data_IF_433336634558
#
_entry.id   IF_433336634558
#
_cell.length_a   1.000
_cell.length_b   1.000
_cell.length_c   1.000
_cell.angle_alpha   90.00
_cell.angle_beta   90.00
_cell.angle_gamma   90.00
#
_symmetry.space_group_name_H-M   'P 1'
#
loop_
_entity.id
_entity.type
_entity.pdbx_description
1 polymer ?
2 polymer ?
3 polymer ?
#
loop_
_entity_poly.entity_id
_entity_poly.type
_entity_poly.pdbx_seq_one_letter_code
_entity_poly.pdbx_strand_id
2 'polyribonucleotide' 'UCUUUGUCACCCUGCU' ?
3 'polyribonucleotide' 'AGUAGAAACAAGGGUGUUUUUUAU' ?
#
# COMPACT_ATOMS: atom_id res chain seq x y z
N UNK A 21 12.28 6.42 -23.90
CA UNK A 21 13.52 6.13 -23.17
C UNK A 21 13.30 6.12 -21.66
N UNK A 22 13.62 5.00 -21.03
CA UNK A 22 13.49 4.90 -19.58
C UNK A 22 14.53 5.75 -18.88
N UNK A 23 15.64 6.05 -19.55
CA UNK A 23 16.80 6.58 -18.87
C UNK A 23 16.58 8.00 -18.36
N UNK A 24 15.68 8.77 -18.98
CA UNK A 24 15.40 10.10 -18.45
C UNK A 24 14.48 10.01 -17.23
N UNK A 25 13.48 9.14 -17.28
CA UNK A 25 12.73 8.81 -16.08
C UNK A 25 13.68 8.38 -14.98
N UNK A 26 14.77 7.70 -15.36
CA UNK A 26 15.77 7.24 -14.41
C UNK A 26 16.59 8.40 -13.86
N UNK A 27 16.89 9.39 -14.69
CA UNK A 27 17.47 10.62 -14.18
C UNK A 27 16.55 11.24 -13.12
N UNK A 28 15.26 11.17 -13.37
CA UNK A 28 14.29 11.67 -12.39
C UNK A 28 14.39 10.89 -11.09
N UNK A 29 14.33 9.56 -11.18
CA UNK A 29 14.39 8.74 -9.98
C UNK A 29 15.71 8.98 -9.25
N UNK A 30 16.77 9.28 -10.01
CA UNK A 30 18.06 9.55 -9.39
C UNK A 30 18.06 10.86 -8.64
N UNK A 31 17.51 11.91 -9.24
CA UNK A 31 17.53 13.19 -8.53
C UNK A 31 16.69 13.11 -7.28
N UNK A 32 15.55 12.42 -7.33
CA UNK A 32 14.73 12.33 -6.13
C UNK A 32 15.41 11.50 -5.05
N UNK A 33 16.02 10.37 -5.43
CA UNK A 33 16.66 9.54 -4.41
C UNK A 33 17.82 10.28 -3.78
N UNK A 34 18.59 11.03 -4.56
CA UNK A 34 19.75 11.69 -3.97
C UNK A 34 19.32 12.89 -3.12
N UNK A 35 18.27 13.60 -3.53
CA UNK A 35 17.71 14.59 -2.64
C UNK A 35 17.31 13.98 -1.32
N UNK A 36 16.57 12.88 -1.37
CA UNK A 36 16.03 12.29 -0.15
C UNK A 36 17.16 11.75 0.72
N UNK A 37 18.21 11.20 0.09
CA UNK A 37 19.33 10.69 0.86
C UNK A 37 20.14 11.79 1.51
N UNK A 38 20.27 12.93 0.83
CA UNK A 38 20.83 14.11 1.46
C UNK A 38 20.07 14.41 2.75
N UNK A 39 18.75 14.53 2.64
CA UNK A 39 17.95 14.79 3.84
C UNK A 39 18.15 13.70 4.87
N UNK A 40 18.31 12.46 4.44
CA UNK A 40 18.38 11.36 5.39
C UNK A 40 19.65 11.43 6.23
N UNK A 41 20.79 11.64 5.58
CA UNK A 41 22.03 11.75 6.35
C UNK A 41 22.02 13.03 7.18
N UNK A 42 21.36 14.09 6.71
CA UNK A 42 21.17 15.27 7.55
C UNK A 42 20.39 14.93 8.82
N UNK A 43 19.22 14.31 8.65
CA UNK A 43 18.41 13.88 9.78
C UNK A 43 19.23 13.06 10.75
N UNK A 44 19.92 12.03 10.25
CA UNK A 44 20.79 11.21 11.11
C UNK A 44 21.80 12.07 11.86
N UNK A 45 22.44 12.99 11.17
CA UNK A 45 23.36 13.91 11.85
C UNK A 45 22.64 14.60 13.00
N UNK A 46 21.34 14.83 12.85
CA UNK A 46 20.56 15.31 13.99
C UNK A 46 20.10 14.16 14.89
N UNK A 47 20.34 12.91 14.49
CA UNK A 47 19.84 11.76 15.23
C UNK A 47 20.93 10.88 15.82
N UNK A 48 22.09 10.80 15.19
CA UNK A 48 23.19 9.98 15.69
C UNK A 48 22.72 8.56 15.98
N UNK A 49 21.77 8.08 15.19
CA UNK A 49 21.32 6.71 15.36
C UNK A 49 22.46 5.74 15.11
N UNK A 50 22.59 4.75 15.98
CA UNK A 50 23.69 3.81 15.86
C UNK A 50 23.55 2.96 14.60
N UNK A 51 24.67 2.38 14.16
CA UNK A 51 24.67 1.61 12.92
C UNK A 51 23.92 0.29 13.09
N UNK A 52 24.22 -0.45 14.16
CA UNK A 52 23.45 -1.63 14.54
C UNK A 52 21.95 -1.31 14.53
N UNK A 53 21.54 -0.32 15.32
CA UNK A 53 20.14 0.09 15.34
C UNK A 53 19.74 0.77 14.03
N UNK A 54 20.71 1.07 13.17
CA UNK A 54 20.40 1.59 11.86
C UNK A 54 19.57 0.64 11.03
N UNK A 55 19.29 -0.57 11.55
CA UNK A 55 18.53 -1.58 10.84
C UNK A 55 17.30 -2.07 11.59
N UNK A 56 17.16 -1.76 12.88
CA UNK A 56 15.95 -2.10 13.62
C UNK A 56 14.76 -1.35 13.00
N UNK A 57 13.87 -2.10 12.35
CA UNK A 57 13.04 -1.49 11.31
C UNK A 57 12.05 -0.48 11.89
N UNK A 58 11.42 -0.81 13.02
CA UNK A 58 10.33 0.03 13.51
C UNK A 58 10.78 1.47 13.70
N UNK A 59 12.04 1.67 14.10
CA UNK A 59 12.57 3.02 14.26
C UNK A 59 12.41 3.82 12.97
N UNK A 60 13.00 3.35 11.88
CA UNK A 60 12.91 4.10 10.63
C UNK A 60 11.51 4.09 10.06
N UNK A 61 10.68 3.10 10.41
CA UNK A 61 9.30 3.11 9.95
C UNK A 61 8.56 4.31 10.51
N UNK A 62 8.61 4.48 11.83
CA UNK A 62 8.00 5.66 12.41
C UNK A 62 8.72 6.92 11.95
N UNK A 63 10.03 6.81 11.69
CA UNK A 63 10.74 7.94 11.09
C UNK A 63 10.05 8.35 9.81
N UNK A 64 9.69 7.38 8.98
CA UNK A 64 8.93 7.63 7.76
C UNK A 64 7.60 8.28 8.09
N UNK A 65 6.80 7.62 8.92
CA UNK A 65 5.54 8.16 9.41
C UNK A 65 5.64 9.64 9.74
N UNK A 66 6.78 10.04 10.31
CA UNK A 66 7.01 11.45 10.65
C UNK A 66 6.83 12.33 9.42
N UNK A 67 7.67 12.12 8.40
CA UNK A 67 7.61 13.00 7.24
C UNK A 67 6.31 12.80 6.48
N UNK A 68 5.71 11.61 6.57
CA UNK A 68 4.40 11.41 5.97
C UNK A 68 3.40 12.41 6.53
N UNK A 69 3.15 12.32 7.83
CA UNK A 69 2.22 13.26 8.46
C UNK A 69 2.72 14.70 8.32
N UNK A 70 4.01 14.90 8.06
CA UNK A 70 4.54 16.25 7.99
C UNK A 70 3.89 17.06 6.87
N UNK A 71 3.32 16.38 5.88
CA UNK A 71 2.75 17.10 4.75
C UNK A 71 1.22 17.03 4.75
N UNK A 72 0.57 18.13 5.12
CA UNK A 72 -0.89 18.15 5.15
C UNK A 72 -1.45 19.56 5.13
N UNK A 73 -1.85 20.05 3.96
CA UNK A 73 -2.48 21.36 3.89
C UNK A 73 -3.65 21.34 4.84
N UNK A 74 -4.27 20.18 4.99
CA UNK A 74 -5.40 20.05 5.88
C UNK A 74 -4.97 20.28 7.32
N UNK A 75 -3.78 19.79 7.68
CA UNK A 75 -3.27 20.02 9.02
C UNK A 75 -2.98 21.50 9.15
N UNK A 76 -2.67 22.15 8.04
CA UNK A 76 -2.47 23.59 8.08
C UNK A 76 -3.80 24.18 8.50
N UNK A 77 -4.89 23.66 7.92
CA UNK A 77 -6.21 24.13 8.32
C UNK A 77 -6.41 23.81 9.78
N UNK A 78 -5.92 22.65 10.22
CA UNK A 78 -6.00 22.29 11.63
C UNK A 78 -5.43 23.40 12.47
N UNK A 79 -4.18 23.77 12.20
CA UNK A 79 -3.52 24.80 13.02
C UNK A 79 -4.25 26.13 12.93
N UNK A 80 -4.74 26.47 11.74
CA UNK A 80 -5.46 27.72 11.57
C UNK A 80 -6.68 27.77 12.47
N UNK A 81 -7.43 26.68 12.53
CA UNK A 81 -8.61 26.62 13.38
C UNK A 81 -8.23 26.64 14.84
N UNK A 82 -7.15 25.94 15.18
CA UNK A 82 -6.74 25.82 16.58
C UNK A 82 -7.91 25.38 17.46
N UNK A 83 -8.59 24.30 17.06
CA UNK A 83 -9.73 23.82 17.85
C UNK A 83 -9.28 23.21 19.16
N UNK A 84 -8.16 22.51 19.15
CA UNK A 84 -7.66 21.85 20.35
C UNK A 84 -6.20 22.16 20.59
N UNK A 85 -5.71 21.84 21.79
CA UNK A 85 -4.32 22.10 22.12
C UNK A 85 -3.53 21.00 21.44
N UNK A 86 -3.55 20.98 20.11
CA UNK A 86 -2.80 19.97 19.38
C UNK A 86 -1.35 20.33 19.58
N UNK A 87 -0.49 19.33 19.71
CA UNK A 87 0.92 19.58 19.91
C UNK A 87 1.43 20.60 18.91
N UNK A 88 1.82 21.78 19.38
CA UNK A 88 2.28 22.85 18.49
C UNK A 88 2.06 22.53 17.03
N UNK A 89 0.83 22.74 16.53
CA UNK A 89 0.52 22.35 15.15
C UNK A 89 1.59 22.69 14.11
N UNK A 90 2.37 23.76 14.34
CA UNK A 90 3.49 24.04 13.44
C UNK A 90 4.64 23.05 13.64
N UNK A 91 4.56 22.18 14.64
CA UNK A 91 5.60 21.22 14.93
C UNK A 91 4.97 19.85 15.14
N UNK A 92 5.65 18.80 14.68
CA UNK A 92 5.09 17.46 14.74
C UNK A 92 6.12 16.44 15.18
N UNK A 93 5.64 15.32 15.69
CA UNK A 93 6.50 14.24 16.13
C UNK A 93 5.69 13.10 16.71
N UNK A 94 6.41 12.06 17.10
CA UNK A 94 5.80 10.89 17.68
C UNK A 94 6.79 10.16 18.56
N UNK A 95 6.49 8.91 18.90
CA UNK A 95 7.38 8.12 19.77
C UNK A 95 8.58 7.61 19.00
N UNK A 96 9.79 7.89 19.50
CA UNK A 96 11.00 7.34 18.92
C UNK A 96 11.60 6.34 19.90
N UNK A 97 12.67 5.67 19.48
CA UNK A 97 13.10 4.43 20.13
C UNK A 97 14.61 4.39 20.18
N UNK A 98 15.16 4.64 21.36
CA UNK A 98 16.56 4.44 21.68
C UNK A 98 16.69 3.36 22.75
N UNK A 99 17.93 2.99 23.05
CA UNK A 99 18.20 1.91 23.98
C UNK A 99 19.05 2.41 25.14
N UNK A 100 19.10 1.61 26.21
CA UNK A 100 20.03 1.81 27.31
C UNK A 100 20.29 0.47 27.98
N UNK A 101 21.56 0.20 28.31
CA UNK A 101 21.94 -0.99 29.07
C UNK A 101 21.64 -2.27 28.29
N UNK A 102 21.64 -2.20 26.97
CA UNK A 102 21.16 -3.31 26.16
C UNK A 102 19.66 -3.47 26.14
N UNK A 103 18.94 -2.69 26.93
CA UNK A 103 17.48 -2.65 26.91
C UNK A 103 17.05 -1.37 26.23
N UNK A 104 15.77 -1.27 25.92
CA UNK A 104 15.30 -0.25 24.99
C UNK A 104 14.24 0.61 25.64
N UNK A 105 14.08 1.82 25.10
CA UNK A 105 13.23 2.82 25.71
C UNK A 105 12.35 3.48 24.67
N UNK A 106 11.33 4.17 25.14
CA UNK A 106 10.45 4.99 24.30
C UNK A 106 10.74 6.46 24.56
N UNK A 107 10.74 7.26 23.51
CA UNK A 107 10.99 8.69 23.64
C UNK A 107 10.03 9.45 22.75
N UNK A 108 9.16 10.26 23.36
CA UNK A 108 8.30 11.16 22.60
C UNK A 108 9.10 12.38 22.21
N UNK A 109 9.29 12.60 20.91
CA UNK A 109 9.95 13.81 20.44
C UNK A 109 9.11 14.41 19.33
N UNK A 110 9.46 15.63 18.92
CA UNK A 110 8.74 16.28 17.83
C UNK A 110 9.55 17.34 17.10
N UNK A 111 9.63 17.24 15.78
CA UNK A 111 10.33 18.25 15.00
C UNK A 111 9.38 19.39 14.66
N UNK A 112 9.86 20.37 13.91
CA UNK A 112 9.01 21.48 13.51
C UNK A 112 8.77 21.42 12.00
N UNK A 113 7.52 21.56 11.59
CA UNK A 113 7.18 21.45 10.17
C UNK A 113 8.09 22.29 9.26
N UNK A 114 8.07 23.61 9.42
CA UNK A 114 8.85 24.44 8.51
C UNK A 114 10.32 24.08 8.54
N UNK A 115 10.84 23.67 9.69
CA UNK A 115 12.25 23.34 9.75
C UNK A 115 12.57 22.11 8.92
N UNK A 116 11.77 21.05 9.09
CA UNK A 116 11.96 19.85 8.28
C UNK A 116 11.79 20.18 6.81
N UNK A 117 10.78 20.98 6.46
CA UNK A 117 10.59 21.35 5.07
C UNK A 117 11.80 22.09 4.52
N UNK A 118 12.38 22.97 5.34
CA UNK A 118 13.52 23.75 4.85
C UNK A 118 14.72 22.86 4.63
N UNK A 119 14.94 21.91 5.53
CA UNK A 119 15.88 20.84 5.21
C UNK A 119 15.51 20.24 3.87
N UNK A 120 14.24 19.91 3.70
CA UNK A 120 13.77 19.15 2.55
C UNK A 120 14.13 19.85 1.24
N UNK A 121 13.98 21.16 1.23
CA UNK A 121 14.23 21.94 0.01
C UNK A 121 15.73 22.02 -0.29
N UNK A 122 16.52 22.51 0.67
CA UNK A 122 17.97 22.40 0.49
C UNK A 122 18.42 20.96 0.53
N UNK A 123 17.49 20.04 0.76
CA UNK A 123 17.71 18.66 0.36
C UNK A 123 17.24 18.39 -1.05
N UNK A 124 16.32 19.20 -1.58
CA UNK A 124 15.84 19.00 -2.94
C UNK A 124 16.22 20.14 -3.87
N UNK A 125 17.36 20.78 -3.58
CA UNK A 125 17.82 21.96 -4.34
C UNK A 125 16.79 23.08 -4.28
N UNK A 126 15.94 23.08 -3.26
CA UNK A 126 14.86 24.04 -3.13
C UNK A 126 13.50 23.53 -3.53
N UNK A 127 13.40 22.37 -4.14
CA UNK A 127 12.13 21.78 -4.53
C UNK A 127 11.63 20.83 -3.44
N UNK A 128 10.65 20.00 -3.79
CA UNK A 128 10.09 19.06 -2.83
C UNK A 128 10.37 17.61 -3.18
N UNK A 129 10.18 17.24 -4.44
CA UNK A 129 10.30 15.86 -4.89
C UNK A 129 9.37 14.95 -4.10
N UNK A 130 8.07 15.23 -4.24
CA UNK A 130 7.05 14.45 -3.56
C UNK A 130 7.05 12.99 -4.01
N UNK A 131 7.78 12.66 -5.07
CA UNK A 131 7.70 11.33 -5.65
C UNK A 131 8.12 10.25 -4.65
N UNK A 132 9.32 10.39 -4.07
CA UNK A 132 9.79 9.38 -3.14
C UNK A 132 8.94 9.29 -1.90
N UNK A 133 8.43 10.42 -1.43
CA UNK A 133 7.55 10.40 -0.27
C UNK A 133 6.28 9.63 -0.56
N UNK A 134 5.65 9.90 -1.70
CA UNK A 134 4.46 9.14 -2.08
C UNK A 134 4.80 7.67 -2.20
N UNK A 135 5.98 7.35 -2.72
CA UNK A 135 6.43 5.97 -2.75
C UNK A 135 6.47 5.38 -1.35
N UNK A 136 6.99 6.14 -0.40
CA UNK A 136 7.05 5.68 0.98
C UNK A 136 5.65 5.48 1.56
N UNK A 137 4.71 6.33 1.16
CA UNK A 137 3.35 6.17 1.65
C UNK A 137 2.72 4.92 1.05
N UNK A 138 3.00 4.67 -0.23
CA UNK A 138 2.63 3.38 -0.84
C UNK A 138 3.17 2.25 0.03
N UNK A 139 4.41 2.39 0.45
CA UNK A 139 5.04 1.40 1.30
C UNK A 139 4.24 1.18 2.57
N UNK A 140 4.00 2.25 3.32
CA UNK A 140 3.21 2.14 4.54
C UNK A 140 1.85 1.51 4.29
N UNK A 141 1.18 1.92 3.21
CA UNK A 141 -0.18 1.46 2.97
C UNK A 141 -0.21 -0.03 2.67
N UNK A 142 0.68 -0.49 1.78
CA UNK A 142 0.73 -1.90 1.47
C UNK A 142 1.12 -2.70 2.70
N UNK A 143 2.01 -2.16 3.52
CA UNK A 143 2.32 -2.80 4.80
C UNK A 143 1.07 -3.01 5.61
N UNK A 144 0.30 -1.94 5.80
CA UNK A 144 -0.92 -2.03 6.60
C UNK A 144 -1.85 -3.09 6.06
N UNK A 145 -2.21 -2.99 4.79
CA UNK A 145 -3.14 -3.94 4.20
C UNK A 145 -2.63 -5.36 4.32
N UNK A 146 -1.34 -5.57 4.04
CA UNK A 146 -0.76 -6.90 4.13
C UNK A 146 -0.74 -7.38 5.58
N UNK A 147 -0.57 -6.46 6.52
CA UNK A 147 -0.47 -6.86 7.92
C UNK A 147 -1.76 -6.73 8.71
N UNK A 148 -2.69 -5.91 8.24
CA UNK A 148 -3.92 -5.70 9.02
C UNK A 148 -5.15 -6.02 8.20
N UNK A 149 -6.32 -5.73 8.75
CA UNK A 149 -7.56 -5.96 8.03
C UNK A 149 -8.55 -4.86 8.40
N UNK A 150 -9.51 -4.59 7.50
CA UNK A 150 -10.52 -3.59 7.79
C UNK A 150 -11.94 -4.05 7.43
N UNK A 151 -12.33 -5.26 7.84
CA UNK A 151 -13.67 -5.76 7.58
C UNK A 151 -14.71 -4.86 8.22
N UNK A 152 -14.33 -4.21 9.32
CA UNK A 152 -15.25 -3.31 10.00
C UNK A 152 -15.68 -2.16 9.10
N UNK A 153 -14.87 -1.80 8.12
CA UNK A 153 -15.29 -0.79 7.15
C UNK A 153 -16.41 -1.33 6.27
N UNK A 154 -16.28 -2.58 5.82
CA UNK A 154 -17.36 -3.20 5.07
C UNK A 154 -18.63 -3.27 5.91
N UNK A 155 -18.48 -3.52 7.21
CA UNK A 155 -19.62 -3.41 8.11
C UNK A 155 -20.28 -2.05 7.95
N UNK A 156 -19.47 -1.01 7.79
CA UNK A 156 -20.03 0.31 7.53
C UNK A 156 -20.65 0.43 6.15
N UNK A 157 -20.39 -0.53 5.27
CA UNK A 157 -20.99 -0.53 3.94
C UNK A 157 -22.02 -1.61 3.74
N UNK A 158 -21.79 -2.80 4.28
CA UNK A 158 -22.80 -3.84 4.28
C UNK A 158 -22.78 -4.77 3.08
N UNK A 159 -21.60 -5.35 2.79
CA UNK A 159 -21.49 -6.35 1.73
C UNK A 159 -20.54 -7.46 2.18
N UNK A 160 -20.34 -8.44 1.33
CA UNK A 160 -19.55 -9.60 1.72
C UNK A 160 -18.14 -9.18 2.12
N UNK A 161 -17.61 -9.70 3.21
CA UNK A 161 -16.20 -9.46 3.53
C UNK A 161 -15.24 -10.16 2.57
N UNK A 162 -15.50 -11.42 2.25
CA UNK A 162 -14.58 -12.19 1.41
C UNK A 162 -14.42 -11.54 0.05
N UNK A 163 -15.24 -10.52 -0.23
CA UNK A 163 -14.97 -9.60 -1.33
C UNK A 163 -13.61 -8.94 -1.22
N UNK A 164 -12.93 -9.09 -0.09
CA UNK A 164 -11.71 -8.38 0.24
C UNK A 164 -10.63 -8.37 -0.84
N UNK A 165 -10.65 -9.36 -1.74
CA UNK A 165 -9.59 -9.55 -2.73
C UNK A 165 -9.16 -8.24 -3.37
N UNK A 166 -10.10 -7.35 -3.62
CA UNK A 166 -9.82 -6.12 -4.34
C UNK A 166 -9.68 -4.92 -3.41
N UNK A 167 -9.15 -5.12 -2.21
CA UNK A 167 -8.84 -4.02 -1.31
C UNK A 167 -7.33 -3.79 -1.21
N UNK A 168 -6.59 -4.08 -2.28
CA UNK A 168 -5.15 -3.96 -2.23
C UNK A 168 -4.73 -2.50 -2.28
N UNK A 169 -4.19 -1.99 -1.16
CA UNK A 169 -3.74 -0.63 -1.10
C UNK A 169 -4.74 0.36 -0.54
N UNK A 170 -5.68 -0.11 0.29
CA UNK A 170 -6.82 0.70 0.70
C UNK A 170 -6.42 2.00 1.37
N UNK A 171 -5.40 1.99 2.21
CA UNK A 171 -5.09 3.15 3.04
C UNK A 171 -4.25 4.19 2.32
N UNK A 172 -4.83 4.92 1.41
CA UNK A 172 -4.06 5.97 0.78
C UNK A 172 -4.86 7.26 0.73
N UNK A 173 -4.24 8.39 1.06
CA UNK A 173 -5.00 9.64 1.18
C UNK A 173 -5.57 10.10 -0.15
N UNK A 174 -6.65 10.88 -0.11
CA UNK A 174 -7.31 11.39 -1.31
C UNK A 174 -6.49 12.35 -2.10
N UNK A 175 -5.37 12.75 -1.55
CA UNK A 175 -4.50 13.68 -2.25
C UNK A 175 -3.12 13.08 -2.47
N UNK A 176 -3.00 11.80 -2.18
CA UNK A 176 -1.73 11.15 -2.40
C UNK A 176 -1.50 10.96 -3.88
N UNK A 177 -0.40 10.33 -4.26
CA UNK A 177 -0.08 10.16 -5.65
C UNK A 177 -1.23 9.57 -6.43
N UNK A 178 -1.87 10.40 -7.26
CA UNK A 178 -3.06 9.97 -7.98
C UNK A 178 -2.76 8.88 -9.01
N UNK A 179 -1.57 8.90 -9.61
CA UNK A 179 -1.20 7.80 -10.49
C UNK A 179 -1.05 6.49 -9.72
N UNK A 180 -1.13 6.56 -8.39
CA UNK A 180 -1.13 5.37 -7.56
C UNK A 180 -2.24 4.40 -7.90
N UNK A 181 -3.14 4.81 -8.79
CA UNK A 181 -4.10 3.87 -9.38
C UNK A 181 -3.41 2.59 -9.79
N UNK A 182 -2.12 2.68 -10.11
CA UNK A 182 -1.28 1.51 -10.29
C UNK A 182 -1.48 0.49 -9.18
N UNK A 183 -1.90 0.96 -8.00
CA UNK A 183 -2.21 0.08 -6.88
C UNK A 183 -3.61 0.28 -6.35
N UNK A 184 -4.21 1.45 -6.56
CA UNK A 184 -5.57 1.65 -6.06
C UNK A 184 -6.49 0.59 -6.65
N UNK A 185 -7.26 -0.04 -5.77
CA UNK A 185 -7.96 -1.26 -6.15
C UNK A 185 -9.39 -1.00 -6.57
N UNK A 186 -9.98 -2.02 -7.19
CA UNK A 186 -11.38 -1.93 -7.61
C UNK A 186 -12.27 -1.65 -6.41
N UNK A 187 -12.22 -2.53 -5.41
CA UNK A 187 -13.06 -2.36 -4.24
C UNK A 187 -12.93 -1.00 -3.61
N UNK A 188 -11.73 -0.43 -3.63
CA UNK A 188 -11.54 0.93 -3.17
C UNK A 188 -12.48 1.87 -3.92
N UNK A 189 -12.44 1.81 -5.25
CA UNK A 189 -13.32 2.62 -6.07
C UNK A 189 -14.78 2.38 -5.72
N UNK A 190 -15.17 1.10 -5.64
CA UNK A 190 -16.55 0.76 -5.32
C UNK A 190 -16.97 1.48 -4.05
N UNK A 191 -16.24 1.24 -2.96
CA UNK A 191 -16.66 1.72 -1.66
C UNK A 191 -16.63 3.24 -1.60
N UNK A 192 -15.64 3.87 -2.23
CA UNK A 192 -15.59 5.33 -2.18
C UNK A 192 -16.76 5.93 -2.96
N UNK A 193 -17.09 5.33 -4.10
CA UNK A 193 -18.26 5.77 -4.84
C UNK A 193 -19.52 5.63 -4.01
N UNK A 194 -19.66 4.50 -3.30
CA UNK A 194 -20.84 4.31 -2.49
C UNK A 194 -20.89 5.35 -1.37
N UNK A 195 -19.73 5.76 -0.92
CA UNK A 195 -19.72 6.77 0.10
C UNK A 195 -20.32 7.99 -0.50
N UNK A 196 -19.67 8.45 -1.54
CA UNK A 196 -20.10 9.70 -2.16
C UNK A 196 -21.59 9.70 -2.41
N UNK A 197 -22.12 8.56 -2.86
CA UNK A 197 -23.56 8.49 -3.15
C UNK A 197 -24.36 8.60 -1.87
N UNK A 198 -23.98 7.83 -0.86
CA UNK A 198 -24.68 7.87 0.42
C UNK A 198 -24.73 9.28 0.96
N UNK A 199 -23.56 9.91 1.07
CA UNK A 199 -23.53 11.29 1.53
C UNK A 199 -24.27 12.16 0.52
N UNK A 200 -24.25 11.76 -0.75
CA UNK A 200 -24.90 12.55 -1.77
C UNK A 200 -26.41 12.64 -1.55
N UNK A 201 -27.03 11.52 -1.23
CA UNK A 201 -28.48 11.49 -1.03
C UNK A 201 -28.81 12.08 0.33
N UNK A 202 -27.78 12.53 1.05
CA UNK A 202 -27.96 13.13 2.36
C UNK A 202 -28.11 14.63 2.30
N UNK A 203 -28.06 15.24 1.12
CA UNK A 203 -28.08 16.69 1.01
C UNK A 203 -28.32 17.11 -0.43
N UNK A 204 -29.18 18.12 -0.61
CA UNK A 204 -29.40 18.69 -1.93
C UNK A 204 -28.35 19.75 -2.25
N UNK A 205 -27.93 20.51 -1.24
CA UNK A 205 -26.83 21.46 -1.40
C UNK A 205 -25.58 20.78 -1.93
N UNK A 206 -25.49 19.45 -1.81
CA UNK A 206 -24.29 18.73 -2.21
C UNK A 206 -23.90 19.00 -3.64
N UNK A 207 -24.86 19.37 -4.48
CA UNK A 207 -24.58 19.54 -5.89
C UNK A 207 -24.73 20.98 -6.37
N UNK A 208 -25.54 21.77 -5.69
CA UNK A 208 -25.66 23.18 -6.04
C UNK A 208 -24.37 23.91 -5.70
N UNK A 209 -23.81 24.62 -6.67
CA UNK A 209 -22.58 25.35 -6.44
C UNK A 209 -21.40 24.76 -7.18
N UNK A 210 -20.34 25.59 -7.29
CA UNK A 210 -19.14 25.15 -7.98
C UNK A 210 -18.52 23.93 -7.32
N UNK A 211 -18.70 23.81 -6.00
CA UNK A 211 -18.34 22.57 -5.33
C UNK A 211 -19.00 21.38 -6.05
N UNK A 212 -20.27 21.54 -6.42
CA UNK A 212 -20.95 20.48 -7.14
C UNK A 212 -20.28 20.13 -8.44
N UNK A 213 -19.90 21.15 -9.22
CA UNK A 213 -19.24 20.92 -10.50
C UNK A 213 -17.92 20.20 -10.31
N UNK A 214 -17.10 20.70 -9.38
CA UNK A 214 -15.78 20.12 -9.20
C UNK A 214 -15.87 18.69 -8.69
N UNK A 215 -16.75 18.45 -7.72
CA UNK A 215 -16.98 17.11 -7.23
C UNK A 215 -17.53 16.21 -8.32
N UNK A 216 -18.38 16.75 -9.19
CA UNK A 216 -18.94 15.96 -10.28
C UNK A 216 -17.84 15.56 -11.27
N UNK A 217 -16.97 16.50 -11.60
CA UNK A 217 -15.85 16.20 -12.48
C UNK A 217 -14.97 15.13 -11.87
N UNK A 218 -14.63 15.27 -10.60
CA UNK A 218 -13.80 14.28 -9.95
C UNK A 218 -14.50 12.92 -9.88
N UNK A 219 -15.82 12.93 -9.66
CA UNK A 219 -16.57 11.70 -9.62
C UNK A 219 -16.48 10.98 -10.96
N UNK A 220 -16.83 11.67 -12.03
CA UNK A 220 -16.67 11.11 -13.37
C UNK A 220 -15.24 10.70 -13.63
N UNK A 221 -14.27 11.41 -13.08
CA UNK A 221 -12.87 11.05 -13.24
C UNK A 221 -12.62 9.68 -12.63
N UNK A 222 -13.21 9.47 -11.46
CA UNK A 222 -13.07 8.20 -10.77
C UNK A 222 -13.71 7.11 -11.63
N UNK A 223 -14.86 7.44 -12.20
CA UNK A 223 -15.52 6.50 -13.12
C UNK A 223 -14.58 6.13 -14.26
N UNK A 224 -13.91 7.13 -14.83
CA UNK A 224 -13.01 6.87 -15.94
C UNK A 224 -11.83 6.02 -15.50
N UNK A 225 -11.31 6.26 -14.31
CA UNK A 225 -10.25 5.42 -13.77
C UNK A 225 -10.74 3.98 -13.69
N UNK A 226 -11.98 3.80 -13.26
CA UNK A 226 -12.54 2.46 -13.20
C UNK A 226 -12.61 1.83 -14.59
N UNK A 227 -13.07 2.61 -15.58
CA UNK A 227 -13.05 2.15 -16.95
C UNK A 227 -11.68 1.61 -17.31
N UNK A 228 -10.67 2.45 -17.16
CA UNK A 228 -9.31 2.01 -17.42
C UNK A 228 -8.98 0.72 -16.71
N UNK A 229 -9.49 0.55 -15.48
CA UNK A 229 -9.24 -0.69 -14.78
C UNK A 229 -10.03 -1.85 -15.37
N UNK A 230 -11.19 -1.59 -15.94
CA UNK A 230 -11.92 -2.66 -16.59
C UNK A 230 -11.34 -2.95 -17.97
N UNK A 231 -11.51 -4.19 -18.42
CA UNK A 231 -10.96 -4.62 -19.71
C UNK A 231 -11.90 -5.50 -20.52
N UNK A 232 -13.16 -5.67 -20.12
CA UNK A 232 -14.07 -6.57 -20.83
C UNK A 232 -15.31 -5.83 -21.28
N UNK A 233 -15.95 -6.36 -22.32
CA UNK A 233 -17.00 -5.62 -23.02
C UNK A 233 -18.22 -5.40 -22.12
N UNK A 234 -18.83 -6.48 -21.64
CA UNK A 234 -20.03 -6.35 -20.83
C UNK A 234 -19.78 -5.45 -19.64
N UNK A 235 -18.60 -5.56 -19.04
CA UNK A 235 -18.23 -4.69 -17.94
C UNK A 235 -18.23 -3.24 -18.38
N UNK A 236 -17.63 -2.95 -19.53
CA UNK A 236 -17.66 -1.59 -20.04
C UNK A 236 -19.09 -1.10 -20.17
N UNK A 237 -19.97 -1.96 -20.69
CA UNK A 237 -21.35 -1.55 -20.91
C UNK A 237 -22.06 -1.23 -19.60
N UNK A 238 -21.91 -2.11 -18.60
CA UNK A 238 -22.61 -1.87 -17.35
C UNK A 238 -22.05 -0.65 -16.65
N UNK A 239 -20.73 -0.51 -16.62
CA UNK A 239 -20.14 0.65 -15.96
C UNK A 239 -20.55 1.94 -16.64
N UNK A 240 -20.73 1.90 -17.97
CA UNK A 240 -21.17 3.09 -18.69
C UNK A 240 -22.60 3.44 -18.31
N UNK A 241 -23.49 2.44 -18.33
CA UNK A 241 -24.85 2.66 -17.85
C UNK A 241 -24.83 3.30 -16.47
N UNK A 242 -23.95 2.81 -15.60
CA UNK A 242 -23.78 3.42 -14.28
C UNK A 242 -23.44 4.90 -14.43
N UNK A 243 -22.42 5.19 -15.23
CA UNK A 243 -21.94 6.57 -15.34
C UNK A 243 -23.08 7.52 -15.70
N UNK A 244 -24.06 7.03 -16.44
CA UNK A 244 -25.17 7.87 -16.86
C UNK A 244 -26.08 8.25 -15.70
N UNK A 245 -25.91 7.63 -14.53
CA UNK A 245 -26.76 7.95 -13.38
C UNK A 245 -26.35 9.31 -12.85
N UNK A 246 -26.75 10.37 -13.56
CA UNK A 246 -26.28 11.71 -13.24
C UNK A 246 -26.79 12.17 -11.88
N UNK A 247 -27.84 11.54 -11.37
CA UNK A 247 -28.35 11.85 -10.05
C UNK A 247 -28.02 10.73 -9.09
N UNK A 248 -27.73 11.01 -7.83
CA UNK A 248 -27.46 9.95 -6.87
C UNK A 248 -28.72 9.11 -6.62
N UNK A 249 -28.58 7.81 -6.81
CA UNK A 249 -29.69 6.90 -6.61
C UNK A 249 -29.32 5.72 -5.75
N UNK A 250 -30.05 4.62 -5.87
CA UNK A 250 -29.82 3.48 -5.00
C UNK A 250 -29.56 2.19 -5.76
N UNK A 251 -30.26 1.96 -6.87
CA UNK A 251 -30.14 0.69 -7.57
C UNK A 251 -28.73 0.51 -8.12
N UNK A 252 -28.12 1.60 -8.58
CA UNK A 252 -26.77 1.58 -9.11
C UNK A 252 -25.83 0.83 -8.18
N UNK A 253 -26.06 0.99 -6.87
CA UNK A 253 -25.26 0.27 -5.89
C UNK A 253 -25.32 -1.23 -6.14
N UNK A 254 -26.52 -1.77 -6.30
CA UNK A 254 -26.65 -3.22 -6.49
C UNK A 254 -26.10 -3.64 -7.84
N UNK A 255 -26.27 -2.79 -8.86
CA UNK A 255 -25.64 -3.09 -10.13
C UNK A 255 -24.13 -3.24 -9.95
N UNK A 256 -23.51 -2.27 -9.28
CA UNK A 256 -22.08 -2.34 -9.03
C UNK A 256 -21.73 -3.58 -8.22
N UNK A 257 -22.59 -3.93 -7.27
CA UNK A 257 -22.35 -5.10 -6.43
C UNK A 257 -22.23 -6.34 -7.30
N UNK A 258 -23.24 -6.61 -8.11
CA UNK A 258 -23.19 -7.84 -8.88
C UNK A 258 -22.12 -7.77 -9.96
N UNK A 259 -21.81 -6.57 -10.45
CA UNK A 259 -20.73 -6.47 -11.41
C UNK A 259 -19.42 -6.89 -10.77
N UNK A 260 -19.15 -6.40 -9.56
CA UNK A 260 -17.97 -6.83 -8.83
C UNK A 260 -18.02 -8.32 -8.57
N UNK A 261 -19.20 -8.84 -8.27
CA UNK A 261 -19.35 -10.27 -8.02
C UNK A 261 -18.92 -11.07 -9.24
N UNK A 262 -19.31 -10.64 -10.43
CA UNK A 262 -18.89 -11.34 -11.63
C UNK A 262 -17.41 -11.11 -11.89
N UNK A 263 -16.91 -9.93 -11.56
CA UNK A 263 -15.52 -9.60 -11.85
C UNK A 263 -14.57 -10.31 -10.91
N UNK A 264 -15.09 -10.84 -9.80
CA UNK A 264 -14.25 -11.61 -8.88
C UNK A 264 -13.36 -12.58 -9.62
N UNK A 265 -13.88 -13.19 -10.69
CA UNK A 265 -13.02 -13.92 -11.61
C UNK A 265 -12.26 -12.96 -12.50
N UNK A 266 -12.98 -12.01 -13.11
CA UNK A 266 -12.49 -11.21 -14.23
C UNK A 266 -11.46 -10.19 -13.73
N UNK A 267 -10.26 -10.68 -13.49
CA UNK A 267 -9.19 -9.87 -12.95
C UNK A 267 -7.97 -9.84 -13.88
N UNK A 268 -7.34 -8.67 -13.95
CA UNK A 268 -6.09 -8.51 -14.66
C UNK A 268 -4.99 -8.08 -13.70
N UNK A 269 -3.76 -8.35 -14.12
CA UNK A 269 -2.60 -7.98 -13.32
C UNK A 269 -2.59 -6.47 -13.07
N UNK A 270 -2.37 -6.10 -11.81
CA UNK A 270 -2.31 -4.70 -11.43
C UNK A 270 -0.83 -4.37 -11.28
N UNK A 271 -0.50 -3.09 -11.16
CA UNK A 271 0.89 -2.72 -10.99
C UNK A 271 1.32 -2.96 -9.55
N UNK A 272 2.32 -3.81 -9.37
CA UNK A 272 2.79 -4.22 -8.04
C UNK A 272 4.25 -3.86 -7.93
N UNK A 273 4.52 -2.66 -7.43
CA UNK A 273 5.88 -2.15 -7.34
C UNK A 273 6.46 -2.60 -6.01
N UNK A 274 7.49 -3.45 -6.06
CA UNK A 274 7.98 -4.08 -4.84
C UNK A 274 8.68 -2.99 -4.06
N UNK A 275 7.90 -2.10 -3.47
CA UNK A 275 8.42 -0.98 -2.70
C UNK A 275 8.91 -1.51 -1.38
N UNK A 276 10.17 -1.27 -1.08
CA UNK A 276 10.79 -1.69 0.16
C UNK A 276 11.11 -0.46 0.98
N UNK A 277 11.07 -0.57 2.32
CA UNK A 277 11.29 0.61 3.15
C UNK A 277 12.67 1.22 2.93
N UNK A 278 12.80 2.49 3.25
CA UNK A 278 14.03 3.20 2.89
C UNK A 278 15.17 2.95 3.85
N UNK A 279 14.89 2.37 5.03
CA UNK A 279 15.90 2.21 6.08
C UNK A 279 17.18 1.66 5.51
N UNK A 280 17.07 0.98 4.38
CA UNK A 280 18.23 0.57 3.61
C UNK A 280 19.12 1.75 3.28
N UNK A 281 18.54 2.96 3.18
CA UNK A 281 19.23 4.09 2.61
C UNK A 281 20.70 4.18 3.02
N UNK A 282 20.98 4.13 4.32
CA UNK A 282 22.35 4.24 4.78
C UNK A 282 23.19 3.14 4.19
N UNK A 283 22.87 1.90 4.57
CA UNK A 283 23.54 0.75 3.95
C UNK A 283 23.35 0.67 2.43
N UNK A 284 22.27 1.24 1.87
CA UNK A 284 22.11 1.22 0.43
C UNK A 284 23.23 2.01 -0.25
N UNK A 285 23.48 3.23 0.22
CA UNK A 285 24.54 4.04 -0.37
C UNK A 285 25.91 3.55 0.06
N UNK A 286 25.99 2.89 1.22
CA UNK A 286 27.25 2.25 1.59
C UNK A 286 27.56 1.08 0.66
N UNK A 287 26.53 0.45 0.10
CA UNK A 287 26.72 -0.58 -0.91
C UNK A 287 27.03 -0.01 -2.29
N UNK A 288 26.72 1.27 -2.53
CA UNK A 288 27.14 1.97 -3.74
C UNK A 288 26.14 2.05 -4.87
N UNK A 289 24.87 1.78 -4.61
CA UNK A 289 23.85 1.69 -5.66
C UNK A 289 23.00 2.95 -5.64
N UNK A 290 23.41 3.96 -6.39
CA UNK A 290 22.58 5.14 -6.61
C UNK A 290 21.57 4.84 -7.70
N UNK A 291 20.34 5.32 -7.52
CA UNK A 291 19.33 5.10 -8.54
C UNK A 291 19.66 5.81 -9.83
N UNK A 292 20.73 6.62 -9.85
CA UNK A 292 21.15 7.38 -11.01
C UNK A 292 22.05 6.67 -11.99
N UNK A 293 23.20 6.18 -11.53
CA UNK A 293 24.18 5.61 -12.45
C UNK A 293 23.64 4.36 -13.14
N UNK A 294 22.61 3.75 -12.57
CA UNK A 294 22.00 2.55 -13.14
C UNK A 294 20.49 2.69 -13.29
N UNK A 295 19.90 3.82 -12.90
CA UNK A 295 18.45 3.95 -12.97
C UNK A 295 17.80 3.01 -11.98
N UNK A 296 16.83 2.24 -12.44
CA UNK A 296 16.37 1.01 -11.78
C UNK A 296 15.27 0.37 -12.60
N UNK A 297 14.97 -0.89 -12.26
CA UNK A 297 13.78 -1.60 -12.72
C UNK A 297 13.10 -2.18 -11.48
N UNK A 298 12.18 -1.42 -10.89
CA UNK A 298 11.57 -1.84 -9.64
C UNK A 298 10.85 -3.18 -9.77
N UNK A 299 10.32 -3.48 -10.95
CA UNK A 299 9.78 -4.81 -11.22
C UNK A 299 10.82 -5.60 -12.00
N UNK A 300 10.97 -6.88 -11.67
CA UNK A 300 11.95 -7.73 -12.30
C UNK A 300 12.84 -8.45 -11.30
N UNK A 301 14.11 -8.67 -11.65
CA UNK A 301 15.07 -9.27 -10.74
C UNK A 301 15.77 -8.23 -9.88
N UNK A 302 15.74 -6.96 -10.29
CA UNK A 302 16.31 -5.89 -9.46
C UNK A 302 15.80 -5.91 -8.02
N UNK A 303 14.49 -6.02 -7.77
CA UNK A 303 14.07 -6.08 -6.36
C UNK A 303 14.72 -7.21 -5.61
N UNK A 304 14.68 -8.43 -6.15
CA UNK A 304 15.31 -9.55 -5.45
C UNK A 304 16.83 -9.41 -5.46
N UNK A 305 17.36 -8.63 -6.42
CA UNK A 305 18.79 -8.35 -6.40
C UNK A 305 19.14 -7.28 -5.37
N UNK A 306 18.12 -6.69 -4.72
CA UNK A 306 18.45 -5.75 -3.65
C UNK A 306 17.89 -6.19 -2.28
N UNK A 307 17.06 -7.25 -2.23
CA UNK A 307 16.61 -7.80 -0.95
C UNK A 307 17.50 -8.92 -0.40
N UNK A 308 18.76 -8.99 -0.83
CA UNK A 308 19.70 -9.91 -0.21
C UNK A 308 20.96 -9.22 0.29
N UNK A 309 21.47 -8.21 -0.42
CA UNK A 309 22.62 -7.48 0.03
C UNK A 309 22.31 -6.49 1.13
N UNK A 310 21.05 -6.10 1.28
CA UNK A 310 20.68 -5.18 2.35
C UNK A 310 20.76 -5.90 3.69
N UNK A 311 20.35 -5.20 4.75
CA UNK A 311 20.19 -5.82 6.04
C UNK A 311 19.32 -4.89 6.89
N UNK A 312 18.33 -5.47 7.57
CA UNK A 312 17.34 -4.74 8.34
C UNK A 312 16.98 -5.56 9.57
N UNK A 313 16.69 -4.89 10.68
CA UNK A 313 16.33 -5.56 11.91
C UNK A 313 15.01 -5.01 12.42
N UNK A 314 14.55 -5.53 13.57
CA UNK A 314 13.24 -5.18 14.11
C UNK A 314 13.16 -5.50 15.59
N UNK A 315 12.44 -4.65 16.33
CA UNK A 315 12.23 -4.91 17.75
C UNK A 315 11.26 -6.07 17.94
N UNK A 316 11.51 -6.87 18.96
CA UNK A 316 10.91 -8.18 19.09
C UNK A 316 10.23 -8.29 20.44
N UNK A 317 9.03 -8.87 20.46
CA UNK A 317 8.32 -9.21 21.68
C UNK A 317 8.42 -10.71 21.95
N UNK A 318 8.71 -11.10 23.19
CA UNK A 318 8.94 -12.52 23.47
C UNK A 318 7.64 -13.31 23.46
N UNK A 319 7.79 -14.63 23.46
CA UNK A 319 6.67 -15.56 23.47
C UNK A 319 5.79 -15.40 22.24
N UNK A 320 6.18 -14.50 21.36
CA UNK A 320 5.75 -14.54 19.97
C UNK A 320 6.94 -15.01 19.14
N UNK A 321 6.80 -16.19 18.53
CA UNK A 321 7.91 -16.82 17.80
C UNK A 321 8.50 -15.84 16.78
N UNK A 322 9.75 -15.44 16.94
CA UNK A 322 10.32 -14.45 16.01
C UNK A 322 10.21 -14.89 14.56
N UNK A 323 10.09 -16.20 14.29
CA UNK A 323 9.99 -16.66 12.91
C UNK A 323 8.66 -16.28 12.29
N UNK A 324 7.58 -16.32 13.06
CA UNK A 324 6.29 -15.86 12.56
C UNK A 324 6.38 -14.41 12.12
N UNK A 325 6.88 -13.55 13.01
CA UNK A 325 7.05 -12.15 12.67
C UNK A 325 7.99 -11.98 11.47
N UNK A 326 9.00 -12.84 11.38
CA UNK A 326 9.92 -12.79 10.25
C UNK A 326 9.17 -12.98 8.93
N UNK A 327 8.51 -14.12 8.80
CA UNK A 327 7.77 -14.40 7.57
C UNK A 327 6.74 -13.30 7.30
N UNK A 328 6.06 -12.84 8.34
CA UNK A 328 5.02 -11.83 8.16
C UNK A 328 5.60 -10.55 7.56
N UNK A 329 6.64 -9.98 8.19
CA UNK A 329 7.18 -8.71 7.70
C UNK A 329 7.82 -8.90 6.33
N UNK A 330 8.43 -10.07 6.10
CA UNK A 330 9.09 -10.32 4.82
C UNK A 330 8.09 -10.28 3.68
N UNK A 331 6.98 -11.00 3.80
CA UNK A 331 5.98 -10.97 2.74
C UNK A 331 5.22 -9.64 2.73
N UNK A 332 5.10 -8.98 3.88
CA UNK A 332 4.48 -7.67 3.92
C UNK A 332 5.25 -6.71 3.02
N UNK A 333 6.54 -6.57 3.27
CA UNK A 333 7.39 -5.88 2.33
C UNK A 333 7.25 -6.47 0.94
N UNK A 334 7.05 -7.79 0.85
CA UNK A 334 6.89 -8.40 -0.45
C UNK A 334 5.56 -8.06 -1.10
N UNK A 335 4.63 -7.48 -0.34
CA UNK A 335 3.40 -6.95 -0.92
C UNK A 335 2.65 -8.01 -1.69
N UNK A 336 2.72 -9.25 -1.23
CA UNK A 336 2.04 -10.36 -1.90
C UNK A 336 0.75 -10.74 -1.19
N UNK A 337 0.02 -9.75 -0.68
CA UNK A 337 -1.20 -10.00 0.10
C UNK A 337 -2.24 -10.79 -0.68
N UNK A 338 -2.26 -10.68 -2.00
CA UNK A 338 -3.26 -11.40 -2.79
C UNK A 338 -2.60 -12.21 -3.89
N UNK A 339 -1.49 -12.85 -3.57
CA UNK A 339 -0.77 -13.72 -4.50
C UNK A 339 -1.21 -15.16 -4.26
N UNK A 340 -0.93 -16.02 -5.24
CA UNK A 340 -1.35 -17.39 -5.15
C UNK A 340 -0.67 -18.05 -3.95
N UNK A 341 -1.49 -18.59 -3.05
CA UNK A 341 -1.00 -19.24 -1.85
C UNK A 341 0.13 -20.19 -2.19
N UNK A 342 -0.14 -21.12 -3.10
CA UNK A 342 0.84 -22.13 -3.45
C UNK A 342 1.96 -21.55 -4.31
N UNK A 343 1.69 -20.46 -5.04
CA UNK A 343 2.76 -19.76 -5.72
C UNK A 343 3.74 -19.16 -4.72
N UNK A 344 3.22 -18.37 -3.78
CA UNK A 344 4.08 -17.88 -2.71
C UNK A 344 4.78 -19.04 -2.00
N UNK A 345 4.13 -20.19 -1.93
CA UNK A 345 4.74 -21.37 -1.32
C UNK A 345 6.01 -21.78 -2.05
N UNK A 346 5.92 -22.00 -3.35
CA UNK A 346 7.15 -22.32 -4.09
C UNK A 346 8.08 -21.11 -4.15
N UNK A 347 7.55 -19.92 -3.88
CA UNK A 347 8.37 -18.72 -3.95
C UNK A 347 9.31 -18.65 -2.75
N UNK A 348 8.81 -19.00 -1.58
CA UNK A 348 9.66 -18.99 -0.38
C UNK A 348 10.10 -20.38 0.07
N UNK A 349 9.47 -21.44 -0.45
CA UNK A 349 9.88 -22.79 -0.05
C UNK A 349 9.49 -23.17 1.36
N UNK A 350 8.59 -22.42 1.98
CA UNK A 350 8.05 -22.78 3.27
C UNK A 350 6.68 -22.13 3.40
N UNK A 351 5.71 -22.91 3.87
CA UNK A 351 4.30 -22.58 3.69
C UNK A 351 3.97 -21.20 4.22
N UNK A 352 3.08 -20.50 3.50
CA UNK A 352 2.58 -19.19 3.88
C UNK A 352 1.08 -19.20 3.67
N UNK A 353 0.44 -18.09 3.99
CA UNK A 353 -1.01 -17.94 3.98
C UNK A 353 -1.36 -16.48 4.21
N UNK A 354 -2.65 -16.13 4.18
CA UNK A 354 -3.10 -14.94 4.91
C UNK A 354 -2.75 -15.03 6.38
N UNK A 355 -2.85 -13.89 7.07
CA UNK A 355 -2.42 -13.80 8.47
C UNK A 355 -2.96 -14.83 9.44
N UNK A 356 -4.16 -15.33 9.21
CA UNK A 356 -4.73 -16.27 10.16
C UNK A 356 -3.76 -17.36 10.57
N UNK A 357 -2.85 -17.69 9.67
CA UNK A 357 -1.86 -18.68 9.98
C UNK A 357 -0.66 -17.96 10.49
N UNK A 358 -0.52 -16.69 10.15
CA UNK A 358 0.65 -15.90 10.55
C UNK A 358 0.46 -15.50 12.01
N UNK A 359 0.74 -16.46 12.90
CA UNK A 359 0.47 -16.33 14.32
C UNK A 359 1.47 -15.36 14.93
N UNK A 360 1.06 -14.10 15.05
CA UNK A 360 1.89 -13.06 15.62
C UNK A 360 1.00 -11.83 15.82
N UNK A 361 1.64 -10.73 16.23
CA UNK A 361 0.94 -9.46 16.36
C UNK A 361 1.66 -8.39 15.56
N UNK A 362 1.27 -7.12 15.72
CA UNK A 362 1.79 -6.05 14.89
C UNK A 362 3.29 -5.87 15.00
N UNK A 363 3.86 -5.31 13.92
CA UNK A 363 5.31 -5.13 13.85
C UNK A 363 5.77 -4.00 14.76
N UNK A 364 4.95 -2.96 14.89
CA UNK A 364 5.24 -1.85 15.79
C UNK A 364 4.82 -2.20 17.21
N UNK A 365 4.74 -1.18 18.05
CA UNK A 365 4.44 -1.33 19.48
C UNK A 365 3.42 -0.28 19.89
N UNK A 366 2.44 -0.68 20.70
CA UNK A 366 1.42 0.25 21.15
C UNK A 366 1.90 1.04 22.36
N UNK A 367 1.19 2.13 22.65
CA UNK A 367 1.62 3.07 23.68
C UNK A 367 1.67 2.42 25.05
N UNK A 368 0.52 2.00 25.57
CA UNK A 368 0.44 1.48 26.93
C UNK A 368 1.15 0.14 27.08
N UNK A 369 1.42 -0.55 25.98
CA UNK A 369 2.10 -1.83 26.06
C UNK A 369 3.46 -1.67 26.71
N UNK A 370 3.78 -2.59 27.60
CA UNK A 370 4.96 -2.46 28.45
C UNK A 370 6.18 -3.05 27.74
N UNK A 371 7.02 -2.18 27.20
CA UNK A 371 8.23 -2.58 26.49
C UNK A 371 9.26 -3.23 27.38
N UNK A 372 8.96 -3.45 28.66
CA UNK A 372 10.02 -3.62 29.63
C UNK A 372 10.76 -4.95 29.52
N UNK A 373 10.49 -5.77 28.51
CA UNK A 373 11.17 -7.04 28.40
C UNK A 373 11.52 -7.41 26.96
N UNK A 374 11.37 -6.47 26.02
CA UNK A 374 11.50 -6.79 24.61
C UNK A 374 12.91 -7.24 24.26
N UNK A 375 13.09 -7.66 23.02
CA UNK A 375 14.36 -8.22 22.57
C UNK A 375 14.70 -7.83 21.13
N UNK A 376 15.87 -8.25 20.64
CA UNK A 376 16.43 -7.86 19.34
C UNK A 376 16.81 -9.09 18.53
N UNK A 377 16.84 -8.90 17.20
CA UNK A 377 17.01 -10.03 16.29
C UNK A 377 17.50 -9.56 14.93
N UNK A 378 18.63 -10.10 14.48
CA UNK A 378 19.07 -9.96 13.09
C UNK A 378 18.15 -10.82 12.24
N UNK A 379 17.13 -10.18 11.68
CA UNK A 379 16.06 -10.91 11.01
C UNK A 379 16.48 -11.42 9.64
N UNK A 380 15.88 -12.54 9.23
CA UNK A 380 16.15 -13.17 7.94
C UNK A 380 15.22 -12.56 6.90
N UNK A 381 15.78 -12.15 5.76
CA UNK A 381 15.00 -11.50 4.72
C UNK A 381 15.22 -12.10 3.34
N UNK A 382 15.09 -13.42 3.19
CA UNK A 382 15.32 -14.08 1.91
C UNK A 382 14.25 -15.12 1.64
N UNK A 383 14.38 -15.76 0.48
CA UNK A 383 13.39 -16.68 -0.08
C UNK A 383 14.04 -17.84 -0.81
N UNK A 384 13.29 -18.45 -1.73
CA UNK A 384 13.84 -19.51 -2.57
C UNK A 384 14.15 -18.95 -3.95
N UNK A 385 13.21 -18.20 -4.55
CA UNK A 385 13.42 -17.66 -5.89
C UNK A 385 12.80 -16.28 -6.05
N UNK A 411 10.91 -20.37 -16.10
CA UNK A 411 10.47 -18.98 -16.04
C UNK A 411 9.00 -18.87 -15.62
N UNK A 412 8.09 -19.15 -16.57
CA UNK A 412 6.64 -19.06 -16.37
C UNK A 412 6.01 -20.42 -16.58
N UNK A 413 6.61 -21.44 -15.97
CA UNK A 413 6.32 -22.85 -16.25
C UNK A 413 4.84 -23.13 -16.42
N UNK A 414 4.01 -22.72 -15.47
CA UNK A 414 2.58 -23.00 -15.53
C UNK A 414 1.83 -21.68 -15.55
N UNK A 415 0.59 -21.74 -16.05
CA UNK A 415 -0.32 -20.62 -16.00
C UNK A 415 -0.97 -20.46 -14.63
N UNK A 416 -0.68 -21.36 -13.69
CA UNK A 416 -1.25 -21.31 -12.34
C UNK A 416 -2.77 -21.27 -12.39
N UNK A 417 -3.33 -21.67 -13.54
CA UNK A 417 -4.76 -21.57 -13.79
C UNK A 417 -5.53 -22.52 -12.89
N UNK A 418 -6.68 -22.05 -12.41
CA UNK A 418 -7.50 -22.88 -11.54
C UNK A 418 -8.91 -22.32 -11.52
N UNK A 419 -9.91 -23.12 -11.84
CA UNK A 419 -11.30 -22.63 -11.79
C UNK A 419 -11.71 -22.35 -10.35
N UNK A 420 -12.94 -21.92 -10.15
CA UNK A 420 -13.43 -21.58 -8.83
C UNK A 420 -14.20 -22.74 -8.23
N UNK A 421 -14.86 -22.47 -7.11
CA UNK A 421 -15.70 -23.45 -6.45
C UNK A 421 -17.14 -23.01 -6.54
N UNK A 422 -18.07 -23.97 -6.41
CA UNK A 422 -19.47 -23.69 -6.69
C UNK A 422 -20.04 -22.63 -5.77
N UNK A 423 -19.52 -22.48 -4.56
CA UNK A 423 -19.93 -21.37 -3.71
C UNK A 423 -19.75 -20.04 -4.42
N UNK A 424 -18.72 -19.94 -5.27
CA UNK A 424 -18.49 -18.70 -6.01
C UNK A 424 -19.69 -18.36 -6.88
N UNK A 425 -20.27 -19.36 -7.55
CA UNK A 425 -21.42 -19.08 -8.39
C UNK A 425 -22.69 -18.92 -7.55
N UNK A 426 -22.80 -19.66 -6.44
CA UNK A 426 -23.95 -19.48 -5.55
C UNK A 426 -23.97 -18.07 -5.00
N UNK A 427 -22.81 -17.44 -4.93
CA UNK A 427 -22.74 -16.03 -4.55
C UNK A 427 -23.70 -15.18 -5.40
N UNK A 428 -23.83 -15.53 -6.68
CA UNK A 428 -24.70 -14.75 -7.55
C UNK A 428 -26.16 -14.89 -7.16
N UNK A 429 -26.58 -16.09 -6.73
CA UNK A 429 -27.98 -16.33 -6.47
C UNK A 429 -28.53 -15.51 -5.32
N UNK A 430 -27.68 -14.83 -4.55
CA UNK A 430 -28.17 -13.85 -3.60
C UNK A 430 -28.93 -12.72 -4.29
N UNK A 431 -28.86 -12.65 -5.61
CA UNK A 431 -29.69 -11.75 -6.37
C UNK A 431 -30.78 -12.51 -7.08
N UNK A 438 -29.34 -4.97 -16.99
CA UNK A 438 -29.73 -4.86 -18.38
C UNK A 438 -29.67 -6.20 -19.09
N UNK A 439 -29.63 -6.14 -20.42
CA UNK A 439 -29.41 -7.34 -21.22
C UNK A 439 -28.17 -8.08 -20.76
N UNK A 440 -27.24 -7.33 -20.16
CA UNK A 440 -25.93 -7.84 -19.83
C UNK A 440 -25.98 -9.05 -18.93
N UNK A 441 -26.87 -9.05 -17.94
CA UNK A 441 -26.92 -10.14 -16.98
C UNK A 441 -27.07 -11.49 -17.67
N UNK A 442 -27.70 -11.51 -18.85
CA UNK A 442 -27.73 -12.71 -19.67
C UNK A 442 -26.31 -13.15 -19.97
N UNK A 443 -25.55 -12.29 -20.66
CA UNK A 443 -24.16 -12.60 -20.92
C UNK A 443 -23.38 -12.81 -19.63
N UNK A 444 -23.64 -11.98 -18.63
CA UNK A 444 -23.01 -12.15 -17.32
C UNK A 444 -23.15 -13.59 -16.88
N UNK A 445 -24.39 -14.05 -16.77
CA UNK A 445 -24.65 -15.40 -16.29
C UNK A 445 -23.99 -16.44 -17.19
N UNK A 446 -23.99 -16.17 -18.50
CA UNK A 446 -23.61 -17.19 -19.47
C UNK A 446 -22.21 -17.72 -19.20
N UNK A 447 -21.20 -16.86 -19.35
CA UNK A 447 -19.83 -17.31 -19.11
C UNK A 447 -19.64 -17.70 -17.66
N UNK A 448 -20.50 -17.21 -16.77
CA UNK A 448 -20.29 -17.38 -15.34
C UNK A 448 -20.49 -18.81 -14.88
N UNK A 449 -21.20 -19.63 -15.66
CA UNK A 449 -21.57 -20.96 -15.20
C UNK A 449 -20.70 -22.08 -15.78
N UNK A 450 -20.08 -21.89 -16.93
CA UNK A 450 -19.30 -22.95 -17.53
C UNK A 450 -18.00 -23.28 -16.82
N UNK A 451 -17.04 -22.36 -16.90
CA UNK A 451 -15.71 -22.58 -16.34
C UNK A 451 -14.95 -21.27 -16.37
N UNK A 452 -14.12 -21.04 -15.37
CA UNK A 452 -13.43 -19.76 -15.19
C UNK A 452 -11.94 -20.03 -15.06
N UNK A 453 -11.09 -19.05 -15.40
CA UNK A 453 -9.67 -19.37 -15.64
C UNK A 453 -8.67 -19.30 -14.49
N UNK A 454 -8.99 -18.65 -13.35
CA UNK A 454 -7.95 -18.43 -12.34
C UNK A 454 -8.58 -18.28 -10.96
N UNK A 455 -8.19 -19.15 -10.03
CA UNK A 455 -8.83 -19.24 -8.72
C UNK A 455 -8.35 -18.15 -7.75
N UNK A 456 -7.05 -18.15 -7.42
CA UNK A 456 -6.50 -17.13 -6.54
C UNK A 456 -6.59 -15.73 -7.17
N UNK A 457 -6.55 -14.69 -6.35
CA UNK A 457 -6.69 -13.33 -6.86
C UNK A 457 -5.74 -12.92 -8.00
N UNK A 458 -4.44 -12.84 -7.73
CA UNK A 458 -3.51 -12.32 -8.74
C UNK A 458 -2.17 -12.99 -8.55
N UNK A 459 -1.38 -13.03 -9.63
CA UNK A 459 -0.06 -13.66 -9.57
C UNK A 459 0.91 -12.92 -10.47
N UNK A 460 1.14 -11.63 -10.20
CA UNK A 460 2.01 -10.83 -11.04
C UNK A 460 3.27 -10.40 -10.34
N UNK A 461 4.41 -10.70 -10.99
CA UNK A 461 5.73 -10.34 -10.47
C UNK A 461 6.82 -10.60 -11.50
N UNK A 462 7.80 -9.72 -11.58
CA UNK A 462 8.90 -9.93 -12.50
C UNK A 462 9.93 -10.91 -11.97
N UNK A 463 9.51 -11.79 -11.06
CA UNK A 463 10.46 -12.66 -10.36
C UNK A 463 11.15 -13.56 -11.34
N UNK A 464 12.31 -14.09 -10.93
CA UNK A 464 13.05 -15.08 -11.71
C UNK A 464 13.94 -15.76 -10.69
N UNK A 465 14.96 -16.47 -11.16
CA UNK A 465 15.93 -17.05 -10.25
C UNK A 465 17.00 -16.07 -9.76
N UNK A 466 17.29 -16.13 -8.46
CA UNK A 466 18.31 -15.27 -7.87
C UNK A 466 19.64 -15.42 -8.57
N UNK A 467 20.10 -16.66 -8.74
CA UNK A 467 21.32 -16.91 -9.48
C UNK A 467 21.17 -16.60 -10.97
N UNK A 468 19.98 -16.19 -11.40
CA UNK A 468 19.69 -15.83 -12.78
C UNK A 468 19.62 -14.33 -12.99
N UNK A 469 20.53 -13.58 -12.36
CA UNK A 469 20.46 -12.12 -12.34
C UNK A 469 20.30 -11.50 -13.72
N UNK A 470 20.64 -12.19 -14.80
CA UNK A 470 20.47 -11.61 -16.12
C UNK A 470 19.22 -12.05 -16.86
N UNK A 471 19.04 -13.35 -17.04
CA UNK A 471 17.94 -13.91 -17.81
C UNK A 471 17.84 -13.23 -19.17
#
# INVERSE_FOLDING_TARGET
>A
MASQGTKRSYEQMETDGERQNATEIRASVGKMINGIGRFYIQMCTELKLSDYEGRLIQNSLTIERMVLSAFDERRNRYLEEHPSAGKDPKKTGGPIYKRVDGKWMRELVLYDKEEIRRIWRQANNGDDATAGLTHMMIWHSNLNDTTYQRTRALVRTGMDPRMCSLMQGSTLPRRSGAAGAAVKGVGTMVMELIRMIKRGINDRNFWRGENGRKTRSAYERMCNILKGKFQTAAQRAMMDQVRESRNPGNAEIEDLIFSARSALILRGSVAHKSCLPACVYGPAVASGYDFEKEGYSLVGIDPFKLLQNSQVYSLIRPNENPAHKSQLVWMACHSAAFEDLRLLSFIRGTKVSPRGKLSTRGVQIASNENMDTMESSTLELRSRYWAIRTRSGGNTNQQRASAGQISVQPAFSVQRNLPFDKSTIMAAFTGNTEGRTSDMRAEIIRMMEGAKPEEVSFRGRGVFELSDEKATNPVVPSFDMSNEGSYFFGDNAEEYDN
#
